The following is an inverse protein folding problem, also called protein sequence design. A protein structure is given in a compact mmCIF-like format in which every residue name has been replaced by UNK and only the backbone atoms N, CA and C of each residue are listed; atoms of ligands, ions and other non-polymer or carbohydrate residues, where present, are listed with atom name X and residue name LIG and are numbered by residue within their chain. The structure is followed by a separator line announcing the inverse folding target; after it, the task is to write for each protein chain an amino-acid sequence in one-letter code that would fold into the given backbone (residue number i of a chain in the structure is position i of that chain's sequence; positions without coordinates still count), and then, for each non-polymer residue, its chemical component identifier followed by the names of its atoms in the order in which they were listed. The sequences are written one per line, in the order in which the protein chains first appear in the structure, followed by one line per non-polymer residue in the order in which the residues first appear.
data_IF_956009046208
#
_entry.id   IF_956009046208
#
_cell.length_a   1.000
_cell.length_b   1.000
_cell.length_c   1.000
_cell.angle_alpha   90.00
_cell.angle_beta   90.00
_cell.angle_gamma   90.00
#
_symmetry.space_group_name_H-M   'P 1'
#
loop_
_entity.id
_entity.type
_entity.pdbx_description
1 polymer ?
#
# COMPACT_ATOMS: atom_id res chain seq x y z
N UNK A 1 -49.03 34.44 -9.40
CA UNK A 1 -47.61 33.62 -10.16
C UNK A 1 -47.20 33.63 -8.99
N UNK A 2 -46.91 32.09 -7.91
CA UNK A 2 -45.73 31.58 -7.55
C UNK A 2 -45.42 30.43 -7.54
N UNK A 3 -44.87 29.45 -7.78
CA UNK A 3 -44.13 27.95 -7.36
C UNK A 3 -44.32 26.96 -6.69
N UNK A 4 -45.03 26.16 -6.66
CA UNK A 4 -45.17 24.88 -5.96
C UNK A 4 -44.01 24.31 -5.77
N UNK A 5 -43.45 24.14 -4.24
CA UNK A 5 -42.01 23.05 -4.31
C UNK A 5 -42.28 21.28 -4.85
N UNK A 6 -41.27 21.02 -5.41
CA UNK A 6 -41.43 19.78 -6.21
C UNK A 6 -40.32 19.58 -4.94
N UNK A 7 -40.92 18.42 -4.09
CA UNK A 7 -40.10 17.27 -3.39
C UNK A 7 -39.06 16.11 -4.47
N UNK A 8 -37.92 16.96 -4.35
CA UNK A 8 -36.77 15.90 -4.80
C UNK A 8 -36.78 14.45 -4.51
N UNK A 9 -37.50 13.26 -4.61
CA UNK A 9 -36.74 11.95 -4.07
C UNK A 9 -35.26 11.72 -4.38
N UNK A 10 -34.37 11.77 -3.83
CA UNK A 10 -33.35 11.09 -3.81
C UNK A 10 -32.80 10.00 -2.68
N UNK A 11 -33.23 8.68 -2.87
CA UNK A 11 -32.33 7.78 -2.36
C UNK A 11 -32.95 6.51 -3.00
N UNK A 12 -32.66 5.79 -4.24
CA UNK A 12 -32.96 4.69 -4.68
C UNK A 12 -31.86 3.88 -4.87
N UNK A 13 -30.72 4.56 -5.59
CA UNK A 13 -29.41 4.02 -6.35
C UNK A 13 -28.23 3.83 -5.41
N UNK A 14 -27.78 3.98 -4.29
CA UNK A 14 -27.04 3.56 -3.44
C UNK A 14 -27.21 2.04 -3.10
N UNK A 15 -28.70 1.42 -2.91
CA UNK A 15 -28.78 0.29 -2.42
C UNK A 15 -28.29 -1.36 -3.50
N UNK A 16 -28.69 -0.52 -4.78
CA UNK A 16 -28.15 -1.72 -5.59
C UNK A 16 -26.58 -2.13 -6.12
N UNK A 17 -26.08 -0.97 -6.07
CA UNK A 17 -24.49 -1.27 -5.94
C UNK A 17 -24.19 -2.01 -4.68
N UNK A 18 -24.50 -2.13 -3.60
CA UNK A 18 -23.68 -2.50 -2.55
C UNK A 18 -24.37 -3.97 -2.73
N UNK A 19 -25.56 -4.44 -3.35
CA UNK A 19 -26.07 -5.91 -3.41
C UNK A 19 -25.33 -6.43 -4.90
N UNK A 20 -24.55 -5.66 -6.08
CA UNK A 20 -23.74 -5.72 -6.92
C UNK A 20 -22.70 -6.64 -6.51
N UNK A 21 -21.32 -5.37 -5.91
CA UNK A 21 -20.50 -5.74 -4.91
C UNK A 21 -20.47 -7.04 -3.90
N UNK A 22 -21.57 -6.70 -3.32
CA UNK A 22 -21.70 -8.23 -2.11
C UNK A 22 -21.52 -9.67 -3.13
N UNK A 23 -22.68 -9.44 -4.39
CA UNK A 23 -22.62 -10.90 -4.84
C UNK A 23 -21.11 -11.26 -6.06
N UNK A 24 -20.62 -9.83 -6.24
CA UNK A 24 -19.28 -10.33 -6.62
C UNK A 24 -18.29 -10.62 -6.13
N UNK A 25 -18.15 -9.61 -4.70
CA UNK A 25 -17.76 -10.22 -3.27
C UNK A 25 -17.46 -12.11 -2.74
N UNK A 26 -18.70 -12.24 -3.13
CA UNK A 26 -19.01 -14.23 -2.87
C UNK A 26 -18.47 -14.84 -3.75
N UNK A 27 -18.62 -14.61 -5.27
CA UNK A 27 -18.05 -15.75 -5.74
C UNK A 27 -16.92 -15.34 -6.67
N UNK A 28 -15.89 -14.22 -6.13
CA UNK A 28 -14.45 -14.08 -6.18
C UNK A 28 -14.09 -14.23 -4.75
N UNK A 29 -14.78 -14.56 -3.48
CA UNK A 29 -14.22 -14.81 -2.42
C UNK A 29 -13.63 -13.50 -1.79
N UNK A 30 -13.74 -12.13 -2.35
CA UNK A 30 -12.71 -10.84 -2.15
C UNK A 30 -13.29 -9.43 -2.58
N UNK A 31 -12.93 -8.62 -2.06
CA UNK A 31 -13.57 -7.42 -1.89
C UNK A 31 -12.95 -6.79 -3.52
N UNK A 32 -13.49 -6.63 -4.62
CA UNK A 32 -13.00 -6.01 -5.71
C UNK A 32 -13.78 -4.37 -6.03
N UNK A 33 -12.59 -3.52 -6.26
CA UNK A 33 -13.51 -1.99 -7.27
C UNK A 33 -12.49 -2.28 -8.46
N UNK A 34 -13.76 -1.70 -9.12
CA UNK A 34 -12.98 -1.08 -10.40
C UNK A 34 -13.01 0.53 -10.74
N UNK A 35 -12.14 0.85 -11.33
CA UNK A 35 -12.51 2.21 -11.33
C UNK A 35 -11.59 2.55 -12.47
N UNK A 36 -11.68 3.50 -13.58
CA UNK A 36 -10.79 4.23 -14.72
C UNK A 36 -9.87 5.22 -14.01
N UNK A 37 -8.35 4.71 -14.92
CA UNK A 37 -7.64 5.87 -14.41
C UNK A 37 -7.80 6.81 -15.00
N UNK A 38 -8.55 8.04 -14.23
CA UNK A 38 -8.71 9.66 -14.87
C UNK A 38 -7.75 10.40 -14.71
N UNK A 39 -6.66 10.00 -13.31
CA UNK A 39 -5.48 10.66 -12.57
C UNK A 39 -3.87 10.38 -13.83
N UNK A 40 -4.11 9.86 -14.61
CA UNK A 40 -2.98 9.79 -15.82
C UNK A 40 -3.57 9.87 -17.09
N UNK A 41 -4.73 10.00 -17.51
CA UNK A 41 -4.96 11.38 -18.44
C UNK A 41 -4.87 12.47 -17.41
N UNK A 42 -4.15 13.40 -17.92
CA UNK A 42 -3.53 14.85 -17.92
C UNK A 42 -5.05 15.52 -18.58
N UNK A 43 -6.15 15.33 -17.89
CA UNK A 43 -7.08 16.71 -17.93
C UNK A 43 -6.60 17.76 -17.34
N UNK A 44 -6.45 18.94 -18.28
CA UNK A 44 -5.44 19.67 -17.89
C UNK A 44 -6.61 20.74 -17.27
N UNK A 45 -7.84 20.42 -16.73
CA UNK A 45 -8.42 21.11 -16.17
C UNK A 45 -9.46 20.70 -14.82
N UNK A 46 -9.47 20.80 -13.52
CA UNK A 46 -10.71 20.51 -12.16
C UNK A 46 -9.72 20.10 -11.81
N UNK A 47 -8.50 20.11 -11.02
CA UNK A 47 -8.00 20.25 -9.86
C UNK A 47 -6.82 20.44 -9.17
N UNK A 48 -5.93 21.34 -10.12
CA UNK A 48 -4.68 21.82 -9.76
C UNK A 48 -5.08 23.24 -8.89
N UNK A 49 -6.03 23.05 -7.64
CA UNK A 49 -5.29 23.91 -6.82
C UNK A 49 -3.41 23.58 -6.89
N UNK A 50 -3.11 23.73 -7.13
CA UNK A 50 -1.36 23.91 -7.11
C UNK A 50 -1.84 25.42 -5.89
N UNK A 51 -2.07 25.07 -4.69
CA UNK A 51 -1.64 26.37 -3.98
C UNK A 51 0.05 26.69 -4.33
N UNK A 52 0.23 27.34 -4.94
CA UNK A 52 1.41 27.57 -4.64
C UNK A 52 1.98 28.37 -3.23
N UNK A 53 2.99 26.84 -2.55
CA UNK A 53 3.00 27.19 -1.36
C UNK A 53 3.88 28.24 -1.21
N UNK A 54 4.09 29.09 -0.13
CA UNK A 54 4.78 30.28 0.03
C UNK A 54 6.01 29.95 -0.06
N UNK A 55 7.13 30.49 -0.25
CA UNK A 55 8.72 30.31 -0.53
C UNK A 55 9.04 29.53 1.22
N UNK A 56 8.87 30.36 1.58
CA UNK A 56 9.00 29.96 3.09
C UNK A 56 9.07 28.72 3.52
N UNK A 57 7.72 27.92 3.14
CA UNK A 57 7.71 26.28 3.25
C UNK A 57 8.99 25.34 2.95
N UNK A 58 9.73 26.34 1.58
CA UNK A 58 10.80 25.59 1.43
C UNK A 58 12.17 25.90 2.05
N UNK A 59 12.15 27.13 2.89
CA UNK A 59 12.83 27.42 3.83
C UNK A 59 13.25 26.45 5.06
N UNK A 60 14.53 26.08 5.16
CA UNK A 60 14.96 24.77 6.81
C UNK A 60 14.76 25.69 7.57
N UNK A 61 13.95 24.86 8.36
CA UNK A 61 13.52 25.87 10.15
C UNK A 61 14.23 24.79 11.24
N UNK A 62 14.80 25.46 12.53
CA UNK A 62 15.26 24.97 13.03
C UNK A 62 15.21 23.50 13.50
N UNK A 63 13.78 23.36 13.85
CA UNK A 63 13.41 21.78 13.85
C UNK A 63 13.61 20.90 13.02
N UNK A 64 13.75 21.20 11.68
CA UNK A 64 14.13 20.13 10.32
C UNK A 64 15.79 19.76 10.97
N UNK A 65 15.95 20.80 10.86
CA UNK A 65 17.88 20.98 11.52
C UNK A 65 18.17 20.26 12.39
N UNK A 66 17.09 19.84 13.35
CA UNK A 66 17.59 18.50 14.85
C UNK A 66 16.62 17.84 14.03
N UNK A 67 15.91 17.14 13.13
CA UNK A 67 15.48 16.28 13.21
C UNK A 67 16.12 15.27 11.68
N UNK A 68 17.18 16.49 10.98
CA UNK A 68 18.29 15.42 10.78
C UNK A 68 19.37 15.08 10.88
N UNK A 69 19.79 16.16 11.82
CA UNK A 69 21.07 16.02 12.43
C UNK A 69 20.57 14.56 13.64
N UNK A 70 19.41 14.36 14.38
CA UNK A 70 19.07 13.10 14.88
C UNK A 70 19.28 11.81 14.00
N UNK A 71 18.88 12.25 12.51
CA UNK A 71 18.68 10.90 11.95
C UNK A 71 19.86 10.37 11.35
N UNK A 72 21.17 11.77 11.30
CA UNK A 72 22.26 11.59 10.38
C UNK A 72 23.41 11.02 12.16
N UNK A 73 23.15 11.10 13.09
CA UNK A 73 23.59 10.49 14.48
C UNK A 73 23.23 9.01 14.77
N UNK A 74 22.08 8.89 14.21
CA UNK A 74 21.03 7.66 14.28
C UNK A 74 21.88 6.31 13.53
N UNK A 75 21.68 6.83 11.51
CA UNK A 75 22.51 6.03 10.89
C UNK A 75 24.03 6.60 11.00
N UNK A 76 25.07 7.01 11.50
CA UNK A 76 26.36 6.90 12.01
C UNK A 76 26.54 6.25 13.13
N UNK A 77 25.77 6.10 14.10
CA UNK A 77 25.51 4.85 15.25
C UNK A 77 25.67 3.30 14.42
N UNK A 78 27.35 3.12 14.44
CA UNK A 78 27.33 1.60 14.14
C UNK A 78 27.20 0.87 15.30
N UNK A 79 25.74 0.26 15.57
CA UNK A 79 25.15 -0.47 16.26
C UNK A 79 25.28 -1.69 15.62
N UNK A 80 25.35 -2.88 16.61
CA UNK A 80 25.48 -4.09 15.60
C UNK A 80 24.53 -4.77 16.24
N UNK A 81 23.84 -4.75 15.33
CA UNK A 81 22.43 -5.76 14.94
C UNK A 81 22.21 -7.04 15.40
N UNK A 82 22.12 -7.74 16.66
CA UNK A 82 22.08 -9.09 16.93
C UNK A 82 20.80 -9.88 16.07
N UNK A 83 20.95 -10.83 16.16
CA UNK A 83 20.24 -11.88 15.14
C UNK A 83 18.37 -11.94 16.07
N UNK A 84 18.42 -11.89 16.96
CA UNK A 84 17.03 -11.45 17.64
C UNK A 84 16.37 -10.26 17.68
N UNK A 85 17.27 -8.90 17.45
CA UNK A 85 16.69 -7.72 17.10
C UNK A 85 16.50 -7.73 15.74
N UNK A 86 17.10 -8.58 14.77
CA UNK A 86 16.87 -8.39 13.30
C UNK A 86 15.48 -9.31 13.19
N UNK A 87 15.01 -10.13 14.14
CA UNK A 87 14.24 -10.98 13.69
C UNK A 87 13.17 -10.48 14.52
N UNK A 88 13.22 -9.95 15.34
CA UNK A 88 12.31 -9.45 16.38
C UNK A 88 11.36 -8.34 15.12
N UNK A 89 12.53 -7.47 14.84
CA UNK A 89 12.23 -6.17 13.84
C UNK A 89 11.46 -6.53 12.65
N UNK A 90 11.75 -7.50 12.18
CA UNK A 90 11.10 -8.32 11.03
C UNK A 90 9.58 -8.95 11.74
N UNK A 91 9.24 -9.24 12.63
CA UNK A 91 7.98 -9.76 12.81
C UNK A 91 7.28 -9.06 13.17
N UNK A 92 7.84 -7.68 14.02
CA UNK A 92 7.08 -6.72 14.91
C UNK A 92 6.48 -6.17 13.04
N UNK A 93 7.22 -5.71 12.25
CA UNK A 93 6.91 -5.08 10.78
C UNK A 93 5.95 -6.01 9.95
N UNK A 94 6.00 -7.24 10.01
CA UNK A 94 4.80 -8.18 9.55
C UNK A 94 3.31 -8.03 10.11
N UNK A 95 3.41 -8.00 11.78
CA UNK A 95 2.21 -7.83 12.63
C UNK A 95 1.51 -6.67 11.69
N UNK A 96 2.66 -5.22 11.90
CA UNK A 96 2.05 -4.32 11.11
C UNK A 96 1.16 -3.90 9.82
N UNK A 97 1.75 -4.92 8.90
CA UNK A 97 0.75 -5.16 8.20
C UNK A 97 0.04 -6.26 8.04
N UNK A 98 -1.30 -5.65 8.36
CA UNK A 98 -2.55 -6.71 8.22
C UNK A 98 -3.03 -7.00 6.85
N UNK A 99 -3.04 -6.06 6.18
CA UNK A 99 -3.49 -5.69 4.83
C UNK A 99 -2.63 -5.27 3.79
N UNK A 100 -2.79 -6.29 2.24
CA UNK A 100 -2.01 -5.19 1.29
C UNK A 100 -2.98 -5.30 0.34
N UNK A 101 -2.91 -3.96 -0.30
CA UNK A 101 -3.96 -3.69 -1.49
C UNK A 101 -3.29 -3.72 -2.69
N UNK A 102 -3.66 -4.59 -3.96
CA UNK A 102 -3.09 -4.86 -4.67
C UNK A 102 -4.26 -3.80 -5.92
N UNK A 103 -3.57 -2.95 -6.75
CA UNK A 103 -3.97 -2.49 -8.18
C UNK A 103 -3.48 -2.78 -9.40
N UNK A 104 -4.17 -3.83 -10.11
CA UNK A 104 -3.56 -4.15 -11.55
C UNK A 104 -4.43 -2.95 -12.50
N UNK A 105 -3.36 -2.26 -13.50
CA UNK A 105 -3.68 -1.34 -14.40
C UNK A 105 -3.89 -2.14 -15.49
N UNK A 106 -4.75 -2.28 -16.10
CA UNK A 106 -4.87 -2.66 -17.48
C UNK A 106 -4.78 -1.41 -18.58
N UNK A 107 -4.08 -2.31 -19.81
CA UNK A 107 -4.19 -1.36 -21.05
C UNK A 107 -5.36 -0.42 -21.53
N UNK A 108 -6.26 -0.77 -20.98
CA UNK A 108 -7.70 0.27 -21.40
C UNK A 108 -7.85 1.36 -20.23
N UNK A 109 -7.16 1.38 -19.75
CA UNK A 109 -7.49 3.03 -18.31
C UNK A 109 -7.92 2.21 -17.11
N UNK A 110 -8.89 0.84 -17.29
CA UNK A 110 -8.79 0.22 -16.03
C UNK A 110 -8.33 -0.02 -14.98
N UNK A 111 -8.47 -0.13 -13.84
CA UNK A 111 -7.62 -0.10 -12.33
C UNK A 111 -8.82 -1.13 -11.69
N UNK A 112 -8.22 -2.37 -11.57
CA UNK A 112 -8.86 -3.49 -10.39
C UNK A 112 -7.67 -3.35 -9.30
N UNK A 113 -8.24 -2.95 -8.34
CA UNK A 113 -8.15 -3.18 -6.81
C UNK A 113 -8.46 -4.13 -6.08
N UNK A 114 -7.76 -4.57 -5.50
CA UNK A 114 -8.14 -6.41 -4.73
C UNK A 114 -7.68 -5.91 -3.28
N UNK A 115 -8.19 -6.27 -2.38
CA UNK A 115 -7.65 -6.62 -0.62
C UNK A 115 -6.77 -8.13 -0.78
N UNK A 116 -5.96 -8.10 -0.07
CA UNK A 116 -5.09 -9.67 -0.14
C UNK A 116 -4.35 -9.53 1.72
N UNK A 117 -4.46 -10.60 1.85
CA UNK A 117 -3.57 -10.47 3.07
C UNK A 117 -1.82 -10.71 2.86
N UNK A 118 -0.72 -9.74 3.28
CA UNK A 118 0.48 -10.05 3.31
C UNK A 118 1.15 -11.54 3.26
N UNK A 119 0.69 -12.37 3.97
CA UNK A 119 0.64 -14.13 3.39
C UNK A 119 0.58 -14.70 2.52
N UNK A 120 -0.45 -14.31 2.06
CA UNK A 120 -1.10 -15.02 0.40
C UNK A 120 -0.12 -14.77 -0.51
N UNK A 121 -0.19 -15.57 -1.41
CA UNK A 121 0.62 -16.12 -2.59
C UNK A 121 0.48 -15.11 -3.61
N UNK A 122 1.26 -15.05 -4.72
CA UNK A 122 0.96 -14.08 -5.81
C UNK A 122 0.07 -14.97 -6.93
N UNK A 123 0.50 -16.36 -6.29
CA UNK A 123 -0.71 -17.33 -7.42
C UNK A 123 -2.39 -17.07 -6.99
N UNK A 124 -2.43 -16.58 -6.04
CA UNK A 124 -3.94 -16.22 -5.40
C UNK A 124 -4.66 -14.84 -6.26
N UNK A 125 -3.41 -13.65 -6.76
CA UNK A 125 -3.73 -12.69 -7.43
C UNK A 125 -4.08 -13.26 -9.25
N UNK A 126 -3.03 -14.37 -9.63
CA UNK A 126 -3.28 -14.88 -10.93
C UNK A 126 -4.53 -15.41 -11.32
N UNK A 127 -4.82 -16.24 -10.38
CA UNK A 127 -5.97 -17.20 -10.21
C UNK A 127 -6.89 -16.25 -9.75
N UNK A 128 -7.30 -15.24 -9.06
CA UNK A 128 -7.97 -14.15 -9.12
C UNK A 128 -8.62 -13.30 -10.65
N UNK A 129 -7.30 -12.99 -11.22
CA UNK A 129 -7.47 -12.52 -12.46
C UNK A 129 -8.16 -13.02 -13.56
N UNK A 130 -7.62 -15.02 -14.14
CA UNK A 130 -8.28 -15.84 -14.56
C UNK A 130 -9.54 -15.87 -14.49
N UNK A 131 -10.47 -15.24 -13.18
CA UNK A 131 -11.66 -15.37 -13.21
C UNK A 131 -12.67 -13.85 -13.05
N UNK A 132 -11.48 -12.65 -13.34
CA UNK A 132 -12.00 -11.68 -13.78
C UNK A 132 -11.87 -11.05 -15.23
N UNK A 133 -10.76 -11.99 -16.09
CA UNK A 133 -10.38 -11.41 -17.16
C UNK A 133 -12.00 -11.94 -18.42
N UNK A 134 -11.92 -11.06 -18.97
CA UNK A 134 -12.86 -11.80 -20.64
C UNK A 134 -12.59 -12.93 -21.20
N UNK A 135 -10.84 -12.98 -21.10
CA UNK A 135 -10.43 -13.71 -22.28
C UNK A 135 -9.10 -14.75 -21.43
N UNK A 136 -9.87 -15.61 -20.22
CA UNK A 136 -8.98 -15.99 -19.80
C UNK A 136 -7.71 -17.28 -20.41
N UNK A 137 -8.16 -17.49 -21.69
CA UNK A 137 -7.57 -18.77 -22.62
C UNK A 137 -6.11 -17.97 -22.73
N UNK A 138 -5.93 -16.52 -22.82
CA UNK A 138 -4.87 -16.03 -23.64
C UNK A 138 -3.91 -16.04 -22.16
N UNK A 139 -2.62 -15.96 -22.71
CA UNK A 139 -1.51 -16.31 -21.59
C UNK A 139 -1.59 -14.85 -21.95
N UNK A 140 -1.28 -14.30 -20.21
CA UNK A 140 -1.06 -12.98 -19.72
C UNK A 140 0.40 -12.87 -18.67
N UNK A 141 1.00 -11.89 -18.56
CA UNK A 141 1.78 -11.57 -17.61
C UNK A 141 1.45 -10.12 -16.35
N UNK A 142 2.24 -10.41 -15.65
CA UNK A 142 1.89 -8.67 -14.85
C UNK A 142 3.43 -8.23 -14.78
N UNK A 143 3.55 -6.96 -14.44
CA UNK A 143 5.19 -6.28 -14.53
C UNK A 143 4.57 -5.27 -13.50
N UNK A 144 6.15 -4.87 -13.10
CA UNK A 144 6.13 -3.36 -11.98
C UNK A 144 6.62 -2.42 -12.76
N UNK A 145 6.76 -0.97 -13.00
CA UNK A 145 7.67 -0.45 -13.88
C UNK A 145 7.85 0.72 -12.30
N UNK A 146 9.20 1.90 -12.44
CA UNK A 146 10.05 1.18 -13.15
C UNK A 146 11.61 0.70 -12.36
N UNK A 147 12.19 0.02 -12.93
CA UNK A 147 12.19 -0.64 -14.14
C UNK A 147 11.35 -1.61 -14.59
N UNK A 148 11.16 -2.10 -15.90
CA UNK A 148 10.04 -3.07 -16.22
C UNK A 148 10.15 -4.23 -15.94
N UNK A 149 10.16 -5.23 -14.70
CA UNK A 149 10.27 -6.72 -14.43
C UNK A 149 8.96 -7.23 -14.18
N UNK A 150 8.84 -8.49 -15.11
CA UNK A 150 8.01 -8.85 -15.21
C UNK A 150 8.26 -10.17 -13.83
N UNK A 151 6.79 -10.30 -13.10
CA UNK A 151 6.84 -11.17 -12.01
C UNK A 151 6.91 -12.63 -12.60
N UNK A 152 7.62 -13.30 -12.21
CA UNK A 152 8.03 -14.84 -12.53
C UNK A 152 7.53 -15.52 -11.28
N UNK A 153 7.36 -15.14 -9.77
CA UNK A 153 7.75 -16.55 -9.10
C UNK A 153 6.18 -16.32 -8.20
N UNK A 154 5.49 -16.87 -9.00
CA UNK A 154 3.78 -17.03 -7.96
C UNK A 154 3.77 -17.87 -6.75
N UNK A 155 4.87 -18.76 -6.43
CA UNK A 155 4.79 -19.02 -5.19
C UNK A 155 5.16 -18.16 -3.99
N UNK A 156 5.96 -17.08 -4.30
CA UNK A 156 6.06 -15.82 -3.14
C UNK A 156 4.97 -15.42 -2.67
N UNK A 157 5.28 -15.16 -1.39
CA UNK A 157 4.13 -14.32 -0.26
C UNK A 157 4.20 -12.68 -0.85
N UNK A 158 3.13 -12.38 -0.94
CA UNK A 158 3.00 -10.76 -1.21
C UNK A 158 3.73 -9.80 -0.25
N UNK A 159 4.26 -9.72 0.66
CA UNK A 159 5.49 -9.62 1.84
C UNK A 159 6.38 -9.22 1.38
N UNK A 160 7.14 -10.93 0.94
CA UNK A 160 8.43 -10.84 -0.06
C UNK A 160 8.53 -10.28 -0.97
N UNK A 161 7.36 -10.20 -2.09
CA UNK A 161 7.07 -9.33 -3.42
C UNK A 161 7.27 -7.81 -3.25
N UNK A 162 7.17 -7.45 -1.82
CA UNK A 162 6.96 -6.31 -1.57
C UNK A 162 5.86 -5.47 -1.70
N UNK A 163 5.08 -6.44 -1.80
CA UNK A 163 3.52 -5.83 -2.35
C UNK A 163 2.44 -5.54 -1.32
N UNK A 164 3.23 -5.43 -0.28
CA UNK A 164 1.95 -5.15 1.29
C UNK A 164 3.41 -3.37 1.76
N UNK A 165 2.05 -3.07 2.07
CA UNK A 165 0.70 -2.42 2.29
C UNK A 165 -0.18 -2.61 0.66
N UNK A 166 0.90 -2.14 -0.06
CA UNK A 166 0.00 -1.89 -1.71
C UNK A 166 0.81 -2.24 -2.43
N UNK A 167 0.76 -2.10 -3.90
CA UNK A 167 1.09 -2.28 -4.88
C UNK A 167 0.24 -1.92 -6.29
N UNK A 168 1.13 -1.50 -7.08
CA UNK A 168 0.59 -0.86 -8.46
C UNK A 168 1.16 -1.82 -9.37
N UNK A 169 0.56 -2.95 -9.95
CA UNK A 169 0.74 -4.28 -11.12
C UNK A 169 0.26 -3.75 -12.18
N UNK A 170 0.66 -3.74 -13.67
CA UNK A 170 1.00 -3.78 -15.06
C UNK A 170 0.08 -5.02 -15.55
N UNK A 171 -1.13 -5.09 -16.40
CA UNK A 171 -1.55 -6.46 -16.87
C UNK A 171 -1.05 -6.02 -18.86
N UNK A 172 -0.43 -6.99 -18.85
CA UNK A 172 -0.22 -7.28 -20.32
C UNK A 172 -0.75 -8.76 -21.06
N UNK A 173 -1.06 -8.78 -22.06
CA UNK A 173 -0.95 -10.22 -22.83
C UNK A 173 0.09 -10.99 -23.43
N UNK A 174 0.52 -12.04 -23.24
CA UNK A 174 1.70 -12.55 -23.82
C UNK A 174 1.74 -13.36 -25.01
N UNK A 175 0.78 -12.31 -25.72
CA UNK A 175 0.79 -12.81 -27.77
C UNK A 175 1.51 -12.60 -28.71
N UNK A 176 2.08 -13.81 -29.35
CA UNK A 176 2.87 -13.47 -30.49
C UNK A 176 2.69 -12.62 -31.78
N UNK A 177 3.11 -12.13 -32.08
CA UNK A 177 2.99 -10.42 -32.69
C UNK A 177 2.25 -10.56 -33.79
N UNK A 178 1.56 -11.50 -34.39
CA UNK A 178 1.05 -11.85 -35.67
C UNK A 178 -0.19 -12.05 -35.77
N UNK A 179 -0.87 -11.87 -34.55
CA UNK A 179 -2.85 -11.70 -34.79
C UNK A 179 -3.29 -10.60 -33.05
N UNK A 180 -2.97 -9.62 -33.92
CA UNK A 180 -3.42 -7.98 -33.45
C UNK A 180 -5.11 -8.00 -33.33
N UNK A 181 -5.75 -9.16 -33.83
CA UNK A 181 -7.06 -9.21 -33.59
C UNK A 181 -7.40 -10.20 -32.72
N UNK A 182 -6.91 -10.54 -31.53
CA UNK A 182 -7.43 -11.46 -30.40
C UNK A 182 -7.41 -10.90 -29.48
N UNK A 183 -6.92 -9.53 -29.47
CA UNK A 183 -6.57 -8.30 -28.38
C UNK A 183 -7.57 -7.26 -28.15
N UNK A 184 -8.50 -7.35 -29.70
CA UNK A 184 -9.45 -6.23 -29.53
C UNK A 184 -10.66 -6.10 -28.64
N UNK A 185 -10.73 -6.83 -28.13
CA UNK A 185 -11.92 -7.18 -27.36
C UNK A 185 -11.46 -6.09 -25.71
N UNK A 186 -12.73 -6.13 -24.43
CA UNK A 186 -12.27 -5.62 -23.34
C UNK A 186 -11.86 -6.75 -22.31
N UNK A 187 -10.56 -5.97 -21.93
CA UNK A 187 -9.81 -6.83 -20.92
C UNK A 187 -10.64 -7.46 -19.62
N UNK A 188 -11.43 -7.15 -19.26
CA UNK A 188 -12.37 -7.04 -18.02
C UNK A 188 -13.59 -8.04 -18.66
N UNK A 189 -14.06 -8.56 -17.65
CA UNK A 189 -15.85 -9.12 -17.87
C UNK A 189 -16.87 -7.86 -17.67
N UNK A 190 -17.70 -8.28 -18.69
CA UNK A 190 -18.53 -6.71 -18.70
C UNK A 190 -19.65 -6.88 -17.03
N UNK A 191 -19.13 -7.69 -16.40
CA UNK A 191 -20.04 -8.07 -14.88
C UNK A 191 -18.96 -7.15 -13.74
N UNK A 192 -17.93 -7.02 -14.17
CA UNK A 192 -17.14 -6.16 -13.25
C UNK A 192 -16.74 -5.16 -13.84
N UNK A 193 -16.59 -4.80 -15.67
CA UNK A 193 -16.74 -3.51 -15.55
C UNK A 193 -17.51 -2.79 -15.03
N UNK A 194 -19.01 -2.93 -15.19
CA UNK A 194 -20.21 -2.42 -14.74
C UNK A 194 -20.26 -2.21 -12.67
N UNK A 195 -19.33 -2.66 -12.27
CA UNK A 195 -19.02 -2.12 -11.08
C UNK A 195 -18.20 -1.16 -11.14
N UNK A 196 -18.24 -0.24 -11.83
CA UNK A 196 -17.07 0.91 -11.66
C UNK A 196 -17.53 1.75 -10.96
N UNK A 197 -16.84 2.39 -10.06
CA UNK A 197 -16.96 2.91 -8.67
C UNK A 197 -15.88 4.07 -8.84
N UNK A 198 -16.33 5.39 -8.97
CA UNK A 198 -15.80 6.68 -8.66
C UNK A 198 -14.86 6.25 -7.68
N UNK A 199 -13.48 6.44 -8.13
CA UNK A 199 -12.11 6.38 -7.50
C UNK A 199 -12.38 6.70 -6.01
N UNK A 200 -12.36 5.48 -5.20
CA UNK A 200 -12.59 6.29 -3.42
C UNK A 200 -11.57 7.82 -3.16
N UNK A 201 -12.61 8.56 -3.21
CA UNK A 201 -11.25 9.83 -2.89
C UNK A 201 -11.03 9.58 -1.78
N UNK A 202 -9.51 9.59 -1.72
CA UNK A 202 -8.53 9.37 -0.93
C UNK A 202 -9.19 10.69 0.17
N UNK A 203 -9.59 10.23 0.96
CA UNK A 203 -10.08 10.80 2.86
C UNK A 203 -8.25 10.96 2.77
N UNK A 204 -8.14 12.27 2.88
CA UNK A 204 -6.68 11.92 3.65
C UNK A 204 -6.70 11.44 4.83
N UNK A 205 -5.78 10.24 5.08
CA UNK A 205 -5.53 9.41 6.06
C UNK A 205 -5.28 10.63 6.97
N UNK A 206 -6.12 11.90 8.07
CA UNK A 206 -5.47 12.28 8.55
C UNK A 206 -4.56 11.91 9.22
N UNK A 207 -3.34 11.86 9.21
CA UNK A 207 -2.08 12.33 9.76
C UNK A 207 -2.32 12.89 10.93
N UNK A 208 -3.31 11.50 11.97
CA UNK A 208 -3.61 12.29 13.24
C UNK A 208 -1.72 12.46 13.68
N UNK A 209 -1.75 14.07 13.66
CA UNK A 209 -0.15 14.77 14.15
C UNK A 209 -0.33 13.73 15.94
N UNK A 210 0.78 13.52 16.30
CA UNK A 210 0.92 12.57 17.63
C UNK A 210 0.46 14.09 18.55
N UNK A 211 -0.28 14.11 18.69
CA UNK A 211 -0.83 14.95 19.57
C UNK A 211 -0.18 14.22 21.39
N UNK A 212 0.25 15.34 21.69
CA UNK A 212 1.32 15.17 22.81
C UNK A 212 0.58 14.08 24.10
N UNK A 213 1.25 12.80 24.05
CA UNK A 213 0.72 11.83 25.53
C UNK A 213 1.38 13.07 26.56
N UNK A 214 0.57 12.90 27.62
CA UNK A 214 0.58 13.66 28.79
C UNK A 214 1.98 13.27 29.46
N UNK A 215 2.19 14.48 30.21
CA UNK A 215 3.23 14.22 31.26
C UNK A 215 3.71 13.47 31.96
N UNK A 216 4.34 12.54 31.87
CA UNK A 216 5.05 11.14 32.93
C UNK A 216 5.89 11.85 33.55
N UNK A 217 5.49 11.99 34.84
CA UNK A 217 6.08 12.67 36.21
C UNK A 217 7.55 12.05 36.33
N UNK A 218 8.75 12.64 36.46
CA UNK A 218 9.95 12.46 36.39
C UNK A 218 10.09 11.68 37.98
N UNK A 219 9.88 10.40 37.49
CA UNK A 219 10.64 9.09 38.93
C UNK A 219 12.01 9.35 38.78
N UNK A 220 12.89 9.81 39.96
CA UNK A 220 13.91 9.43 39.86
C UNK A 220 14.77 8.28 40.09
N UNK A 221 15.46 7.19 39.49
CA UNK A 221 15.71 6.21 40.28
C UNK A 221 16.99 6.47 41.50
N UNK A 222 16.53 6.40 42.21
CA UNK A 222 18.03 6.80 43.53
C UNK A 222 19.07 5.02 42.94
N UNK A 223 19.95 5.71 43.26
CA UNK A 223 21.12 5.32 42.99
C UNK A 223 21.28 4.15 43.85
N UNK A 224 21.40 2.97 44.43
CA UNK A 224 22.27 2.21 45.02
C UNK A 224 23.84 2.17 45.38
N UNK A 225 24.47 2.78 46.37
CA UNK A 225 25.66 2.49 46.95
C UNK A 225 26.24 1.40 46.76
N UNK A 226 27.70 1.72 46.19
CA UNK A 226 28.58 0.11 45.94
C UNK A 226 28.88 0.06 47.53
N UNK A 227 29.60 -0.94 48.15
CA UNK A 227 29.95 -1.58 48.77
C UNK A 227 31.00 -2.54 48.97
N UNK A 228 32.12 -2.80 49.38
CA UNK A 228 32.96 -2.96 48.57
C UNK A 228 33.45 -4.84 48.25
N UNK A 229 34.14 -5.04 47.70
CA UNK A 229 34.65 -6.54 47.33
C UNK A 229 35.75 -6.34 46.89
N UNK A 230 36.72 -6.90 47.33
CA UNK A 230 38.45 -7.30 47.39
C UNK A 230 38.87 -7.53 46.20
N UNK A 231 40.09 -6.99 45.67
CA UNK A 231 40.96 -7.59 44.94
C UNK A 231 41.09 -8.76 44.71
N UNK A 232 41.15 -10.11 43.83
CA UNK A 232 42.23 -11.10 43.59
C UNK A 232 42.33 -10.60 42.13
N UNK A 233 43.45 -10.61 41.85
CA UNK A 233 44.05 -10.54 40.19
C UNK A 233 44.29 -11.72 39.81
N UNK A 234 43.86 -12.41 39.18
CA UNK A 234 43.87 -13.83 38.32
C UNK A 234 44.16 -13.59 36.98
N UNK A 235 44.72 -13.22 36.84
CA UNK A 235 45.14 -12.80 34.79
C UNK A 235 44.62 -14.74 34.12
N UNK A 236 43.82 -14.46 33.28
CA UNK A 236 43.64 -15.59 32.56
C UNK A 236 44.80 -16.24 31.51
N UNK A 237 44.12 -17.53 31.56
CA UNK A 237 45.16 -18.72 31.23
C UNK A 237 45.68 -18.41 29.26
N UNK A 238 45.07 -17.69 29.08
CA UNK A 238 45.26 -17.64 27.60
C UNK A 238 45.99 -16.26 26.94
N UNK A 239 46.49 -15.64 28.20
CA UNK A 239 47.82 -14.31 27.85
C UNK A 239 48.91 -14.86 28.10
N UNK A 240 49.33 -15.44 26.94
CA UNK A 240 50.71 -15.86 26.65
C UNK A 240 50.62 -15.62 25.39
#
# INVERSE_FOLDING_TARGET
MAFKKVKVTESMDAEKDKGKHASVTEELGRIIRVYRNSTLSVSSDASSSSNEEADDFYDLTPEDYYHIISSKIGAKSQVLKTKKLREAEATAHRERLTKAVVRVCFPDDYVMEAEFHPSERIQVLMDLLNKVLAQPDLPFYLYTIPPKEKIKDMSMDFYLAGFAPGAIVYFSYDLPKDNPDATTGPYLRSEIMSLHELPPVLKNVDFVNPEPEPEIVKIIPTAPEPKPVSKKSTKPKWFK
#
